data_IF_160816361303
#
_entry.id   IF_160816361303
#
_cell.length_a   1.000
_cell.length_b   1.000
_cell.length_c   1.000
_cell.angle_alpha   90.00
_cell.angle_beta   90.00
_cell.angle_gamma   90.00
#
_symmetry.space_group_name_H-M   'P 1'
#
loop_
_entity.id
_entity.type
_entity.pdbx_description
1 polymer ?
#
# COMPACT_ATOMS: atom_id res chain seq x y z
N UNK A 1 7.43 -20.24 -1.67
CA UNK A 1 6.68 -20.84 -2.53
C UNK A 1 6.89 -21.05 -4.44
N UNK A 2 7.45 -20.48 -4.98
CA UNK A 2 7.96 -20.28 -6.28
C UNK A 2 8.37 -21.49 -7.05
N UNK A 3 9.59 -22.15 -5.87
CA UNK A 3 10.10 -23.51 -5.90
C UNK A 3 9.30 -24.59 -5.80
N UNK A 4 8.15 -24.24 -5.22
CA UNK A 4 7.14 -25.29 -4.29
C UNK A 4 5.94 -25.73 -5.75
N UNK A 5 5.83 -24.66 -6.21
CA UNK A 5 4.53 -24.11 -7.65
C UNK A 5 5.56 -24.80 -8.71
N UNK A 6 6.78 -24.62 -9.20
CA UNK A 6 7.34 -25.26 -10.42
C UNK A 6 7.47 -26.36 -9.79
N UNK A 7 8.15 -26.88 -9.18
CA UNK A 7 7.89 -28.80 -9.02
C UNK A 7 6.31 -29.01 -9.20
N UNK A 8 5.79 -28.74 -8.61
CA UNK A 8 4.32 -29.37 -8.44
C UNK A 8 3.80 -29.07 -9.94
N UNK A 9 3.87 -28.47 -10.66
CA UNK A 9 3.25 -28.42 -12.13
C UNK A 9 4.41 -28.55 -13.20
N UNK A 10 5.58 -29.10 -12.70
CA UNK A 10 6.86 -28.84 -13.72
C UNK A 10 6.10 -30.66 -15.07
N UNK A 11 5.30 -31.09 -14.83
CA UNK A 11 5.06 -31.75 -15.91
C UNK A 11 4.41 -30.80 -16.82
N UNK A 12 3.09 -30.04 -16.66
CA UNK A 12 2.59 -29.39 -17.35
C UNK A 12 3.34 -27.83 -18.52
N UNK A 13 4.33 -28.18 -16.92
CA UNK A 13 5.19 -26.31 -18.01
C UNK A 13 6.10 -27.34 -19.00
N UNK A 14 6.77 -28.53 -18.59
CA UNK A 14 7.51 -29.18 -19.64
C UNK A 14 6.70 -29.49 -21.25
N UNK A 15 5.18 -29.85 -20.73
CA UNK A 15 4.19 -30.15 -22.28
C UNK A 15 4.19 -28.88 -22.42
N UNK A 16 4.43 -27.42 -21.89
CA UNK A 16 3.71 -26.50 -22.32
C UNK A 16 2.06 -26.65 -22.56
N UNK A 17 1.44 -27.24 -21.56
CA UNK A 17 -0.04 -27.84 -21.69
C UNK A 17 -0.97 -27.69 -20.74
N UNK A 18 -1.80 -26.91 -20.98
CA UNK A 18 -2.81 -26.64 -19.88
C UNK A 18 -3.31 -24.82 -19.77
N UNK A 19 -4.12 -24.41 -19.84
CA UNK A 19 -4.72 -22.99 -20.00
C UNK A 19 -5.23 -23.07 -18.01
N UNK A 20 -4.19 -22.62 -17.23
CA UNK A 20 -4.41 -22.54 -15.96
C UNK A 20 -4.67 -20.77 -15.58
N UNK A 21 -5.97 -20.91 -15.24
CA UNK A 21 -6.51 -19.03 -15.04
C UNK A 21 -6.02 -19.56 -13.51
N UNK A 22 -5.11 -18.83 -13.48
CA UNK A 22 -4.72 -18.46 -12.06
C UNK A 22 -5.31 -18.33 -10.57
N UNK A 23 -6.76 -17.41 -11.37
CA UNK A 23 -7.90 -18.07 -9.71
C UNK A 23 -8.02 -18.87 -9.46
N UNK A 24 -8.95 -19.79 -10.52
CA UNK A 24 -9.51 -21.04 -10.08
C UNK A 24 -8.62 -22.23 -9.88
N UNK A 25 -7.80 -22.07 -10.89
CA UNK A 25 -6.46 -23.01 -10.41
C UNK A 25 -4.78 -23.14 -9.66
N UNK A 26 -5.22 -21.90 -9.39
CA UNK A 26 -4.23 -21.20 -8.20
C UNK A 26 -4.39 -20.72 -7.23
N UNK A 27 -4.79 -19.84 -6.86
CA UNK A 27 -5.37 -19.03 -5.53
C UNK A 27 -6.58 -19.49 -5.14
N UNK A 28 -7.80 -20.12 -5.46
CA UNK A 28 -9.08 -20.51 -4.88
C UNK A 28 -9.03 -21.15 -3.94
N UNK A 29 -8.04 -22.89 -4.17
CA UNK A 29 -7.80 -23.82 -3.32
C UNK A 29 -6.76 -23.96 -2.35
N UNK A 30 -6.32 -22.97 -2.23
CA UNK A 30 -5.45 -22.31 -1.50
C UNK A 30 -6.14 -21.03 -0.40
N UNK A 31 -7.58 -21.14 -0.55
CA UNK A 31 -7.88 -19.57 -0.11
C UNK A 31 -9.45 -20.09 0.45
N UNK A 32 -10.06 -20.86 -0.44
CA UNK A 32 -11.33 -21.45 -0.26
C UNK A 32 -11.58 -22.83 0.36
N UNK A 33 -12.69 -22.51 1.10
CA UNK A 33 -13.46 -24.44 1.50
C UNK A 33 -13.59 -25.07 0.45
N UNK A 34 -13.59 -26.55 0.22
CA UNK A 34 -13.51 -27.20 -0.63
C UNK A 34 -14.20 -27.12 -1.26
N UNK A 35 -15.72 -27.02 -0.46
CA UNK A 35 -17.24 -27.23 -0.96
C UNK A 35 -17.43 -25.59 -2.05
N UNK A 36 -16.92 -24.78 -1.06
CA UNK A 36 -16.84 -23.02 -1.87
C UNK A 36 -15.82 -23.50 -3.11
N UNK A 37 -14.95 -23.93 -3.29
CA UNK A 37 -14.61 -24.32 -4.52
C UNK A 37 -14.83 -25.39 -5.75
N UNK A 38 -15.28 -26.05 -5.34
CA UNK A 38 -16.12 -27.07 -6.34
C UNK A 38 -16.76 -26.46 -7.22
N UNK A 39 -18.20 -25.62 -5.88
CA UNK A 39 -19.62 -24.90 -5.97
C UNK A 39 -19.20 -24.27 -7.84
N UNK A 40 -17.96 -22.97 -7.05
CA UNK A 40 -17.16 -21.61 -8.56
C UNK A 40 -16.94 -22.82 -9.49
N UNK A 41 -16.02 -24.14 -9.31
CA UNK A 41 -16.25 -24.53 -10.74
C UNK A 41 -16.73 -25.28 -11.41
N UNK A 42 -17.43 -25.21 -10.58
CA UNK A 42 -18.82 -26.31 -11.50
C UNK A 42 -19.78 -24.91 -12.13
N UNK A 43 -19.86 -23.98 -11.75
CA UNK A 43 -20.14 -22.75 -12.72
C UNK A 43 -19.48 -22.58 -13.87
N UNK A 44 -17.85 -23.01 -13.84
CA UNK A 44 -17.24 -22.99 -14.93
C UNK A 44 -17.55 -23.86 -15.64
N UNK A 45 -18.24 -25.14 -15.47
CA UNK A 45 -18.36 -26.02 -16.08
C UNK A 45 -17.50 -27.59 -16.10
N UNK A 46 -16.52 -27.58 -15.43
CA UNK A 46 -15.23 -28.50 -14.45
C UNK A 46 -16.21 -29.37 -13.68
N UNK A 47 -16.01 -30.79 -13.85
CA UNK A 47 -16.45 -32.14 -12.73
C UNK A 47 -15.82 -31.52 -11.43
N UNK A 48 -17.41 -31.52 -10.65
CA UNK A 48 -17.15 -31.89 -9.04
C UNK A 48 -15.83 -32.35 -8.63
N UNK A 49 -15.68 -33.46 -9.37
CA UNK A 49 -14.58 -35.15 -9.32
C UNK A 49 -13.18 -34.00 -9.63
N UNK A 50 -13.12 -33.30 -10.67
CA UNK A 50 -11.73 -32.49 -11.17
C UNK A 50 -11.53 -31.87 -10.48
N UNK A 51 -12.27 -31.24 -9.96
CA UNK A 51 -11.65 -29.89 -8.84
C UNK A 51 -11.75 -30.42 -7.95
N UNK A 52 -12.48 -31.22 -7.03
CA UNK A 52 -11.72 -31.85 -5.74
C UNK A 52 -10.39 -32.52 -5.70
N UNK A 53 -10.11 -33.06 -6.83
CA UNK A 53 -8.80 -33.61 -7.05
C UNK A 53 -7.64 -32.72 -7.19
N UNK A 54 -7.94 -31.30 -8.23
CA UNK A 54 -7.63 -30.43 -7.87
C UNK A 54 -7.00 -29.55 -6.58
N UNK A 55 -8.28 -29.30 -6.15
CA UNK A 55 -8.25 -29.28 -4.53
C UNK A 55 -6.93 -29.93 -3.52
N UNK A 56 -7.47 -30.92 -3.42
CA UNK A 56 -6.58 -31.98 -2.62
C UNK A 56 -4.90 -32.00 -3.48
N UNK A 57 -4.60 -31.93 -4.75
CA UNK A 57 -3.58 -31.41 -5.44
C UNK A 57 -2.90 -30.50 -4.64
N UNK A 58 -3.37 -29.06 -4.41
CA UNK A 58 -2.77 -27.90 -4.39
C UNK A 58 -2.64 -27.79 -2.76
N UNK A 59 -3.48 -28.13 -1.94
CA UNK A 59 -3.40 -28.81 -0.75
C UNK A 59 -2.50 -29.55 0.00
N UNK A 60 -2.09 -31.04 -1.13
CA UNK A 60 -1.03 -31.45 -0.58
C UNK A 60 0.47 -30.88 -0.68
N UNK A 61 0.32 -29.79 -1.55
CA UNK A 61 1.33 -29.26 -2.05
C UNK A 61 1.70 -27.97 -0.97
N UNK A 62 0.66 -27.36 -0.60
CA UNK A 62 0.87 -26.24 0.71
C UNK A 62 1.19 -27.04 1.80
N UNK A 63 1.16 -28.26 1.82
CA UNK A 63 1.16 -28.84 3.58
C UNK A 63 2.86 -29.48 3.05
N UNK A 64 3.63 -29.56 2.10
CA UNK A 64 4.88 -30.16 1.95
C UNK A 64 5.63 -28.59 1.65
N UNK A 65 5.35 -27.65 1.49
CA UNK A 65 5.74 -26.51 1.31
C UNK A 65 5.76 -25.91 2.76
N UNK A 66 4.86 -26.00 3.49
CA UNK A 66 5.10 -25.37 4.90
C UNK A 66 6.02 -26.50 5.75
N UNK A 67 6.25 -27.76 5.79
CA UNK A 67 7.23 -28.32 5.82
C UNK A 67 8.44 -28.05 5.49
N UNK A 68 8.56 -27.61 4.41
CA UNK A 68 9.87 -27.58 3.82
C UNK A 68 10.22 -25.65 4.17
N UNK A 69 9.73 -24.84 4.32
CA UNK A 69 9.83 -23.69 4.60
C UNK A 69 11.10 -23.26 5.87
N UNK A 70 12.35 -22.34 5.09
CA UNK A 70 12.83 -22.23 5.94
C UNK A 70 12.49 -21.32 6.95
N UNK A 71 11.62 -20.30 6.79
CA UNK A 71 11.06 -19.13 7.32
C UNK A 71 9.54 -19.28 7.54
N UNK A 72 9.08 -19.22 8.49
CA UNK A 72 7.59 -19.15 9.01
C UNK A 72 7.01 -17.32 8.49
N UNK A 73 6.92 -17.11 7.47
CA UNK A 73 6.35 -15.91 6.74
C UNK A 73 4.77 -16.58 5.91
N UNK A 74 3.81 -15.70 6.31
CA UNK A 74 2.52 -15.75 6.05
C UNK A 74 2.44 -15.75 4.05
N UNK A 75 1.43 -16.71 3.77
CA UNK A 75 1.59 -17.24 1.64
C UNK A 75 0.91 -15.77 1.78
N UNK A 76 -0.14 -15.32 2.12
CA UNK A 76 -0.14 -13.95 1.58
C UNK A 76 0.43 -13.46 2.81
N UNK A 77 1.23 -12.30 2.30
CA UNK A 77 1.70 -10.86 2.73
C UNK A 77 2.07 -10.61 1.20
N UNK A 78 1.22 -9.06 1.93
CA UNK A 78 1.92 -7.94 0.53
C UNK A 78 2.32 -8.36 -0.43
N UNK A 79 1.91 -8.51 -1.84
CA UNK A 79 2.76 -8.73 -3.05
C UNK A 79 3.34 -6.94 -2.78
N UNK A 80 4.62 -7.37 -2.76
CA UNK A 80 5.67 -6.30 -3.03
C UNK A 80 5.02 -6.11 -4.61
N UNK A 81 4.28 -5.42 -5.34
CA UNK A 81 3.63 -4.80 -6.21
C UNK A 81 5.09 -3.91 -7.36
N UNK A 82 6.21 -4.42 -6.64
CA UNK A 82 7.61 -3.85 -7.22
C UNK A 82 7.92 -2.79 -6.91
N UNK A 83 9.26 -2.16 -7.36
CA UNK A 83 9.49 -1.06 -7.30
C UNK A 83 9.45 0.32 -8.50
N UNK A 84 8.08 -0.15 -8.91
CA UNK A 84 8.00 0.01 -10.36
C UNK A 84 6.05 0.47 -10.22
N UNK A 85 5.45 0.42 -8.85
CA UNK A 85 4.15 0.94 -9.45
C UNK A 85 4.06 2.31 -8.39
N UNK A 86 3.62 3.41 -8.79
CA UNK A 86 3.40 4.28 -8.07
C UNK A 86 2.26 4.58 -7.40
N UNK A 87 1.43 4.88 -6.49
CA UNK A 87 -0.06 4.96 -5.93
C UNK A 87 -0.66 5.65 -6.81
N UNK A 88 -0.75 6.15 -7.46
CA UNK A 88 -1.47 7.13 -8.83
C UNK A 88 -1.89 6.01 -9.70
N UNK A 89 -1.39 4.39 -9.72
CA UNK A 89 -1.51 3.45 -10.86
C UNK A 89 -3.13 3.03 -10.80
N UNK A 90 -3.53 3.26 -9.21
CA UNK A 90 -4.66 2.50 -8.88
C UNK A 90 -6.09 3.05 -10.02
N UNK A 91 -5.91 4.10 -10.75
CA UNK A 91 -7.10 4.69 -11.72
C UNK A 91 -8.02 5.46 -11.53
N UNK A 92 -8.46 4.65 -9.46
CA UNK A 92 -9.50 5.29 -8.76
C UNK A 92 -9.21 5.76 -7.37
N UNK A 93 -8.50 7.10 -7.28
CA UNK A 93 -7.79 6.83 -5.31
C UNK A 93 -8.86 7.14 -4.30
N UNK A 94 -10.01 7.50 -4.98
CA UNK A 94 -10.93 7.27 -4.26
C UNK A 94 -11.30 5.64 -3.59
N UNK A 95 -11.17 4.85 -4.46
CA UNK A 95 -10.84 3.31 -3.98
C UNK A 95 -10.00 3.74 -2.76
N UNK A 96 -8.63 3.76 -3.33
CA UNK A 96 -7.46 3.40 -2.23
C UNK A 96 -7.57 4.39 -0.98
N UNK A 97 -8.26 5.65 -1.08
CA UNK A 97 -8.34 5.97 -0.12
C UNK A 97 -9.47 5.10 1.35
N UNK A 98 -10.74 4.83 0.44
CA UNK A 98 -11.13 4.21 1.53
C UNK A 98 -11.03 2.85 1.81
N UNK A 99 -10.67 2.12 1.22
CA UNK A 99 -10.00 0.75 1.40
C UNK A 99 -9.11 0.79 2.19
N UNK A 100 -7.87 1.81 2.47
CA UNK A 100 -6.68 1.94 3.58
C UNK A 100 -7.58 2.40 4.69
N UNK A 101 -8.59 3.36 4.59
CA UNK A 101 -9.47 3.89 5.70
C UNK A 101 -10.01 3.18 6.64
N UNK A 102 -10.13 1.34 6.06
CA UNK A 102 -10.77 0.52 6.74
C UNK A 102 -10.32 0.09 8.05
N UNK A 103 -8.64 0.20 7.52
CA UNK A 103 -7.90 0.05 9.06
C UNK A 103 -8.98 1.05 10.35
N UNK A 104 -8.95 1.78 10.20
CA UNK A 104 -9.36 2.60 10.92
C UNK A 104 -10.96 2.72 11.86
N UNK A 105 -11.65 1.69 10.75
CA UNK A 105 -12.99 1.38 11.54
C UNK A 105 -13.22 -0.09 12.10
N UNK A 106 -13.97 -0.63 12.98
CA UNK A 106 -14.28 -1.62 13.63
C UNK A 106 -14.89 -2.66 12.76
N UNK A 107 -15.19 -3.71 13.26
CA UNK A 107 -15.58 -4.70 12.55
C UNK A 107 -14.56 -6.08 11.88
N UNK A 108 -15.09 -7.26 11.62
CA UNK A 108 -14.26 -7.83 11.26
C UNK A 108 -13.51 -7.90 9.94
N UNK A 109 -13.91 -7.05 9.31
CA UNK A 109 -13.30 -7.06 8.08
C UNK A 109 -12.01 -6.07 8.68
N UNK A 110 -11.85 -4.97 9.05
CA UNK A 110 -11.01 -4.02 9.51
C UNK A 110 -9.75 -4.42 10.28
N UNK A 111 -10.50 -5.62 11.39
CA UNK A 111 -9.60 -6.21 11.81
C UNK A 111 -8.72 -7.91 11.24
N UNK A 112 -9.41 -8.29 10.55
CA UNK A 112 -8.43 -8.88 9.56
C UNK A 112 -7.10 -7.74 8.19
N UNK A 113 -8.07 -6.86 8.06
CA UNK A 113 -6.59 -5.76 7.64
C UNK A 113 -5.74 -5.55 8.43
N UNK A 114 -6.18 -5.42 9.42
CA UNK A 114 -5.09 -4.55 10.74
C UNK A 114 -4.54 -5.84 11.28
N UNK A 115 -5.07 -7.17 11.29
CA UNK A 115 -3.99 -8.39 11.03
C UNK A 115 -3.48 -8.59 9.88
N UNK A 116 -3.52 -8.40 8.73
CA UNK A 116 -2.59 -8.68 8.45
C UNK A 116 -1.59 -7.87 7.54
N UNK A 117 -1.70 -6.26 8.18
CA UNK A 117 -0.69 -5.28 8.08
C UNK A 117 -0.12 -5.19 9.62
N UNK A 118 -0.25 -6.57 10.37
CA UNK A 118 0.42 -6.63 11.22
C UNK A 118 0.09 -4.94 12.28
N UNK A 119 -0.99 -4.70 12.34
CA UNK A 119 -1.64 -3.28 13.30
C UNK A 119 -1.49 -4.22 14.35
N UNK A 120 -0.95 -4.09 15.84
CA UNK A 120 -1.54 -5.13 17.08
C UNK A 120 -2.31 -3.53 17.73
N UNK A 121 -1.49 -2.37 17.47
CA UNK A 121 -2.03 -1.23 18.02
C UNK A 121 -2.20 -0.11 16.47
N UNK A 122 -3.11 0.45 17.25
CA UNK A 122 -3.49 1.36 16.42
C UNK A 122 -2.73 3.07 16.69
N UNK A 123 -1.97 3.29 17.88
CA UNK A 123 -0.63 4.23 17.88
C UNK A 123 0.67 3.26 18.11
N UNK A 124 0.96 2.28 17.51
CA UNK A 124 1.99 1.52 17.21
C UNK A 124 3.31 2.48 17.17
N UNK A 125 4.42 2.38 17.68
CA UNK A 125 5.50 3.01 17.83
C UNK A 125 5.66 4.83 17.30
N UNK A 126 4.57 4.97 18.22
CA UNK A 126 4.27 6.92 17.81
C UNK A 126 3.93 7.57 19.18
N UNK A 127 4.49 8.67 19.04
CA UNK A 127 4.56 9.56 19.85
C UNK A 127 3.67 10.62 19.92
N UNK A 128 2.53 10.85 20.36
CA UNK A 128 1.19 11.69 20.14
C UNK A 128 1.12 12.41 21.92
N UNK A 129 1.18 14.03 21.68
CA UNK A 129 0.97 14.34 22.97
C UNK A 129 -0.19 14.82 23.47
N UNK A 130 -0.75 14.87 24.51
CA UNK A 130 -1.83 14.97 25.33
C UNK A 130 -3.36 15.70 24.78
N UNK A 131 -2.67 17.04 23.66
CA UNK A 131 -3.80 17.47 23.11
C UNK A 131 -3.80 17.15 22.42
N UNK A 132 -3.31 16.19 21.66
CA UNK A 132 -3.74 15.63 20.26
C UNK A 132 -5.27 14.83 20.46
N UNK A 133 -6.41 15.11 19.57
CA UNK A 133 -7.32 14.57 19.53
C UNK A 133 -7.53 13.39 18.13
N UNK A 134 -7.23 12.03 18.68
CA UNK A 134 -7.31 10.63 17.92
C UNK A 134 -8.70 10.31 18.19
N UNK A 135 -9.58 10.23 16.92
CA UNK A 135 -10.60 9.89 16.11
C UNK A 135 -11.10 8.79 15.06
N UNK A 136 -11.26 7.22 15.67
CA UNK A 136 -10.98 6.61 14.53
C UNK A 136 -9.78 6.97 13.47
N UNK A 137 -9.15 6.69 13.92
CA UNK A 137 -7.76 6.80 12.58
C UNK A 137 -6.60 5.51 13.74
N UNK A 138 -5.47 5.58 12.66
CA UNK A 138 -4.22 4.92 13.23
C UNK A 138 -3.40 5.62 12.62
N UNK A 139 -2.45 5.68 13.93
CA UNK A 139 -1.08 6.68 13.88
C UNK A 139 0.24 5.59 13.96
N UNK A 140 0.87 5.08 13.61
CA UNK A 140 2.18 4.52 13.14
C UNK A 140 3.45 4.98 12.98
N UNK A 141 4.77 4.67 13.99
CA UNK A 141 5.75 5.24 13.45
C UNK A 141 6.19 6.83 13.69
N UNK A 142 4.83 7.64 14.19
CA UNK A 142 5.02 9.08 13.91
C UNK A 142 5.02 9.66 15.37
N UNK A 143 5.59 11.15 15.18
CA UNK A 143 5.74 12.24 16.47
C UNK A 143 5.26 13.15 16.24
N UNK A 144 3.60 13.59 17.19
CA UNK A 144 2.99 14.36 16.65
C UNK A 144 2.63 15.31 17.96
N UNK A 145 3.01 16.41 17.84
CA UNK A 145 2.95 17.26 19.05
C UNK A 145 1.45 17.58 19.95
N UNK A 146 0.06 17.98 18.84
CA UNK A 146 -1.27 18.67 19.28
C UNK A 146 -1.95 18.40 17.68
N UNK A 147 -3.12 18.25 17.81
CA UNK A 147 -4.06 18.91 16.78
C UNK A 147 -4.93 17.60 16.79
N UNK A 148 -6.32 17.54 15.65
CA UNK A 148 -7.40 16.73 15.35
C UNK A 148 -6.98 15.85 14.17
N UNK A 149 -7.06 14.65 14.40
CA UNK A 149 -6.83 13.08 13.41
C UNK A 149 -7.84 12.59 13.50
N UNK A 150 -8.71 12.72 12.92
CA UNK A 150 -9.98 11.71 12.74
C UNK A 150 -9.92 11.13 11.54
N UNK A 151 -10.52 10.05 11.43
CA UNK A 151 -10.89 9.04 10.31
C UNK A 151 -9.86 8.63 9.45
N UNK A 152 -8.23 9.29 9.89
CA UNK A 152 -7.53 9.30 9.13
C UNK A 152 -6.29 7.72 9.24
N UNK A 153 -4.82 7.92 8.27
CA UNK A 153 -4.23 6.61 8.72
C UNK A 153 -2.65 7.62 8.57
N UNK A 154 -2.04 7.44 9.20
CA UNK A 154 -0.58 8.46 9.37
C UNK A 154 0.15 7.69 9.92
N UNK A 155 0.82 7.34 9.14
CA UNK A 155 2.68 6.63 9.05
C UNK A 155 3.89 7.20 9.15
N UNK A 156 4.60 7.33 10.07
CA UNK A 156 6.20 7.80 9.81
C UNK A 156 5.62 9.81 9.30
N UNK A 157 4.61 10.01 10.41
CA UNK A 157 4.28 11.45 10.23
C UNK A 157 5.51 12.39 11.31
N UNK A 158 5.68 13.73 10.88
CA UNK A 158 6.80 14.07 11.97
C UNK A 158 6.10 15.44 11.73
N UNK A 159 5.28 16.05 12.92
CA UNK A 159 4.88 17.56 13.24
C UNK A 159 4.60 17.76 14.44
N UNK A 160 4.92 19.54 14.23
CA UNK A 160 4.20 19.65 16.10
C UNK A 160 2.53 20.23 16.07
N UNK A 161 2.02 20.01 14.79
CA UNK A 161 0.33 20.52 14.53
C UNK A 161 -0.19 19.32 13.68
N UNK A 162 -1.22 18.83 13.72
CA UNK A 162 -1.76 18.00 12.11
C UNK A 162 -2.89 17.78 12.81
N UNK A 163 -3.96 18.54 11.21
CA UNK A 163 -5.34 18.49 11.16
C UNK A 163 -5.33 17.84 10.11
N UNK A 164 -5.70 16.56 9.98
CA UNK A 164 -5.97 15.41 9.25
C UNK A 164 -7.46 15.03 9.39
N UNK A 165 -8.52 15.20 8.68
CA UNK A 165 -9.90 14.29 8.32
C UNK A 165 -9.75 13.25 6.79
N UNK A 166 -10.23 11.85 7.64
CA UNK A 166 -10.28 11.05 6.08
C UNK A 166 -9.41 11.08 5.30
N UNK A 167 -7.63 11.77 5.99
CA UNK A 167 -6.64 11.55 5.06
C UNK A 167 -5.53 10.14 5.02
N UNK A 168 -4.98 10.23 4.86
CA UNK A 168 -3.61 9.41 4.04
C UNK A 168 -2.62 10.19 4.08
N UNK A 169 -1.86 10.23 5.11
CA UNK A 169 -0.68 10.72 5.39
C UNK A 169 0.93 9.55 5.88
N UNK A 170 1.85 9.41 4.51
CA UNK A 170 2.78 8.43 5.09
C UNK A 170 4.11 8.95 4.30
N UNK A 171 4.75 8.94 5.25
CA UNK A 171 6.27 9.40 5.27
C UNK A 171 6.43 10.97 5.27
N UNK A 172 5.49 11.87 6.03
CA UNK A 172 5.55 13.52 5.52
C UNK A 172 5.89 14.10 6.51
N UNK A 173 7.10 14.89 6.52
CA UNK A 173 7.41 15.65 7.85
C UNK A 173 7.75 17.26 7.63
N UNK A 174 6.59 18.11 8.52
CA UNK A 174 6.29 19.37 8.34
C UNK A 174 6.56 20.25 9.80
N UNK A 175 6.21 21.43 9.64
CA UNK A 175 6.13 21.95 11.13
C UNK A 175 4.70 21.77 11.42
N UNK A 176 3.76 22.32 10.82
CA UNK A 176 2.28 21.52 10.84
C UNK A 176 1.71 21.23 9.29
N UNK A 177 0.93 20.21 9.83
CA UNK A 177 -0.19 20.30 8.75
C UNK A 177 -1.57 19.90 8.97
N UNK A 178 -2.07 20.43 7.65
CA UNK A 178 -3.57 20.31 7.37
C UNK A 178 -3.74 20.05 6.35
N UNK A 179 -4.51 18.89 6.24
CA UNK A 179 -4.92 17.83 5.32
C UNK A 179 -6.65 17.56 5.28
N UNK A 180 -7.27 18.33 4.82
CA UNK A 180 -8.70 17.31 4.89
C UNK A 180 -8.91 16.60 3.47
N UNK A 181 -9.03 15.32 3.88
CA UNK A 181 -9.67 13.97 2.97
C UNK A 181 -8.53 14.16 1.81
N UNK A 182 -7.30 14.18 2.24
CA UNK A 182 -6.24 14.20 1.49
C UNK A 182 -5.37 12.98 1.44
N UNK A 183 -4.30 12.74 0.20
CA UNK A 183 -3.36 11.98 0.17
C UNK A 183 -1.82 12.27 0.00
N UNK A 184 -1.59 11.77 0.89
CA UNK A 184 0.20 12.90 0.87
C UNK A 184 1.26 11.38 0.97
N UNK A 185 2.22 11.63 0.24
CA UNK A 185 3.45 10.51 0.33
C UNK A 185 4.65 11.21 -0.03
N UNK A 186 5.23 10.51 1.35
CA UNK A 186 7.27 11.14 0.74
C UNK A 186 7.32 12.78 0.76
N UNK A 187 6.33 13.71 1.78
CA UNK A 187 6.48 14.72 1.60
C UNK A 187 7.07 15.37 2.72
N UNK A 188 8.02 16.80 2.48
CA UNK A 188 8.58 17.52 3.46
C UNK A 188 8.26 18.66 3.37
N UNK A 189 8.06 19.48 4.02
CA UNK A 189 8.03 21.12 4.32
C UNK A 189 8.90 22.18 5.20
N UNK A 190 9.39 22.59 4.54
CA UNK A 190 10.00 23.58 5.29
C UNK A 190 9.38 25.18 5.38
N UNK A 191 8.11 25.53 5.28
CA UNK A 191 7.40 26.38 4.76
C UNK A 191 6.58 26.70 6.28
N UNK A 192 7.01 27.82 6.24
CA UNK A 192 6.67 28.75 8.17
C UNK A 192 5.30 28.63 8.45
N UNK A 193 4.16 28.83 7.52
CA UNK A 193 2.86 28.36 7.62
C UNK A 193 2.87 26.68 7.31
N UNK A 194 4.01 26.05 7.57
CA UNK A 194 3.37 24.54 7.37
C UNK A 194 3.10 24.09 5.80
N UNK A 195 2.78 22.29 5.71
CA UNK A 195 2.13 22.04 4.85
C UNK A 195 0.26 22.43 4.76
N UNK A 196 -0.10 23.22 3.78
CA UNK A 196 -1.75 23.47 3.98
C UNK A 196 -2.41 23.23 2.84
N UNK A 197 -2.68 22.36 2.66
CA UNK A 197 -3.43 21.49 1.25
C UNK A 197 -5.03 21.84 1.29
N UNK A 198 -5.42 21.94 0.30
CA UNK A 198 -6.75 22.08 -0.42
C UNK A 198 -7.50 20.78 -0.06
N UNK A 199 -8.91 20.76 0.30
CA UNK A 199 -9.43 19.17 0.60
C UNK A 199 -9.34 18.62 -1.08
N UNK A 200 -9.53 17.06 -0.40
CA UNK A 200 -8.97 15.85 -2.03
C UNK A 200 -7.59 16.20 -2.20
N UNK A 201 -7.23 16.95 -1.90
CA UNK A 201 -5.25 17.00 -2.35
C UNK A 201 -4.38 16.06 -3.00
N UNK A 202 -4.10 15.26 -3.60
CA UNK A 202 -3.27 14.32 -3.77
C UNK A 202 -1.50 14.65 -4.06
N UNK A 203 -0.61 14.94 -2.76
CA UNK A 203 0.74 15.48 -3.01
C UNK A 203 1.91 13.93 -3.03
N UNK A 204 2.73 13.95 -3.56
CA UNK A 204 3.91 12.85 -3.90
C UNK A 204 5.07 13.87 -3.94
N UNK A 205 6.18 13.33 -2.94
CA UNK A 205 7.34 13.64 -3.35
C UNK A 205 7.71 12.22 -3.74
N UNK A 206 8.56 12.60 -5.10
CA UNK A 206 8.95 11.34 -5.96
C UNK A 206 10.92 11.86 -6.26
N UNK A 207 11.95 11.05 -5.60
CA UNK A 207 13.28 11.25 -5.75
C UNK A 207 13.53 10.62 -7.18
N UNK A 208 14.08 11.37 -7.88
CA UNK A 208 14.88 10.80 -9.17
C UNK A 208 15.99 10.37 -8.98
N UNK A 209 16.48 8.96 -9.92
CA UNK A 209 17.89 8.61 -9.39
C UNK A 209 18.83 9.17 -9.53
N UNK A 210 18.98 10.57 -10.00
CA UNK A 210 19.89 11.66 -9.71
C UNK A 210 19.81 12.30 -8.26
N UNK A 211 19.16 12.08 -7.47
CA UNK A 211 18.82 12.17 -6.06
C UNK A 211 17.84 13.76 -6.20
N UNK A 212 17.35 13.98 -7.60
CA UNK A 212 16.37 15.46 -7.45
C UNK A 212 14.85 14.85 -7.03
N UNK A 213 14.50 15.58 -5.91
CA UNK A 213 13.16 15.07 -5.63
C UNK A 213 12.31 16.73 -6.48
N UNK A 214 11.13 15.88 -7.04
CA UNK A 214 10.37 16.39 -7.88
C UNK A 214 8.71 15.85 -6.80
N UNK A 215 7.86 17.23 -6.63
CA UNK A 215 6.19 16.71 -6.24
C UNK A 215 5.86 16.83 -7.05
N UNK A 216 4.56 15.95 -7.36
CA UNK A 216 3.57 15.46 -8.08
C UNK A 216 2.67 15.77 -7.20
N UNK A 217 1.79 16.54 -7.42
CA UNK A 217 0.13 17.52 -7.42
C UNK A 217 -0.98 16.51 -8.29
N UNK A 218 -1.43 16.47 -7.63
CA UNK A 218 -3.30 16.07 -8.39
C UNK A 218 -4.64 15.97 -7.66
N UNK A 219 -5.94 15.79 -7.63
CA UNK A 219 -7.14 15.74 -6.60
C UNK A 219 -7.55 14.01 -6.73
N UNK A 220 -8.55 14.39 -5.72
CA UNK A 220 -9.22 13.17 -5.70
C UNK A 220 -10.00 12.58 -7.08
N UNK A 221 -10.36 13.98 -7.81
CA UNK A 221 -11.42 14.20 -8.17
C UNK A 221 -10.46 13.25 -10.22
N UNK A 222 -9.21 13.88 -10.49
CA UNK A 222 -8.48 13.65 -11.37
C UNK A 222 -8.80 12.02 -11.38
N UNK A 223 -9.03 11.49 -12.70
CA UNK A 223 -9.03 9.77 -12.94
C UNK A 223 -7.24 9.96 -12.90
N UNK A 224 -6.43 9.22 -12.78
CA UNK A 224 -5.14 8.72 -12.76
C UNK A 224 -4.79 8.15 -14.14
N UNK A 225 -5.81 7.41 -14.81
CA UNK A 225 -5.87 6.68 -15.60
C UNK A 225 -5.76 7.18 -17.49
N UNK A 226 -7.18 8.29 -16.99
CA UNK A 226 -7.12 9.39 -18.16
C UNK A 226 -5.96 10.26 -17.98
N UNK A 227 -5.26 10.83 -17.02
CA UNK A 227 -4.51 11.28 -16.49
C UNK A 227 -3.08 11.24 -16.80
N UNK A 228 -2.54 9.86 -17.20
CA UNK A 228 -1.44 9.09 -17.48
C UNK A 228 -0.58 10.10 -18.28
N UNK A 229 -0.93 10.27 -19.51
CA UNK A 229 -0.05 11.57 -20.35
C UNK A 229 0.17 12.61 -20.33
N UNK A 230 -0.71 13.50 -19.42
CA UNK A 230 -1.20 14.54 -19.45
C UNK A 230 -0.64 15.41 -18.54
N UNK A 231 0.10 16.05 -19.02
CA UNK A 231 1.07 17.35 -17.56
C UNK A 231 -0.52 17.98 -16.99
N UNK A 232 -0.34 18.10 -15.51
CA UNK A 232 -1.56 18.57 -15.42
C UNK A 232 -0.50 19.76 -14.49
N UNK A 233 -1.50 21.11 -14.58
CA UNK A 233 -1.34 22.51 -14.46
C UNK A 233 0.21 22.80 -13.04
N UNK A 234 -0.43 21.74 -12.03
CA UNK A 234 0.74 21.97 -10.96
C UNK A 234 1.94 21.13 -11.01
N UNK A 235 2.19 20.74 -12.16
CA UNK A 235 3.18 19.77 -12.62
C UNK A 235 4.13 19.94 -13.63
N UNK A 236 5.50 19.49 -13.67
CA UNK A 236 6.43 19.83 -14.52
C UNK A 236 6.42 18.15 -15.34
N UNK A 237 5.75 17.23 -14.70
CA UNK A 237 5.88 15.88 -15.19
C UNK A 237 5.02 15.46 -15.96
N UNK A 238 4.59 14.39 -16.58
CA UNK A 238 2.65 13.83 -17.02
C UNK A 238 3.44 12.62 -15.61
N UNK A 239 2.56 12.03 -15.58
CA UNK A 239 2.49 10.24 -14.66
C UNK A 239 3.29 9.45 -15.09
N UNK A 240 3.34 9.28 -16.88
CA UNK A 240 4.17 8.40 -17.29
C UNK A 240 5.51 9.08 -17.23
N UNK A 241 5.70 10.13 -17.67
CA UNK A 241 7.40 10.72 -17.24
C UNK A 241 8.19 10.54 -16.22
N UNK A 242 7.27 10.26 -14.99
CA UNK A 242 8.13 10.56 -13.84
C UNK A 242 8.17 8.83 -14.08
N UNK A 243 7.17 7.60 -13.87
CA UNK A 243 7.23 6.38 -13.94
C UNK A 243 8.36 5.99 -14.97
N UNK A 244 8.87 6.86 -16.35
CA UNK A 244 10.01 6.38 -16.91
C UNK A 244 11.25 7.08 -16.66
N UNK A 245 11.32 7.87 -15.87
CA UNK A 245 12.92 8.46 -14.82
C UNK A 245 13.12 7.76 -14.22
N UNK A 246 12.18 6.75 -13.45
CA UNK A 246 12.23 5.60 -12.17
C UNK A 246 12.48 4.72 -12.97
N UNK A 247 11.85 4.11 -13.48
CA UNK A 247 11.80 2.66 -14.13
C UNK A 247 13.48 1.56 -13.58
N UNK A 248 14.29 2.35 -13.59
CA UNK A 248 15.58 1.69 -13.57
C UNK A 248 15.83 2.13 -12.84
N UNK A 249 15.31 3.19 -11.65
CA UNK A 249 15.50 2.90 -10.16
C UNK A 249 16.46 2.51 -8.95
N UNK A 250 17.30 2.11 -8.35
CA UNK A 250 17.61 1.63 -6.95
C UNK A 250 16.76 2.22 -6.02
N UNK A 251 15.71 1.33 -5.74
CA UNK A 251 14.80 1.59 -4.93
C UNK A 251 15.41 1.83 -3.10
N UNK A 252 16.35 0.80 -2.79
CA UNK A 252 16.98 0.84 -1.45
C UNK A 252 18.15 1.82 -1.25
N UNK A 253 18.56 2.59 -2.67
CA UNK A 253 18.98 3.39 -2.65
C UNK A 253 18.48 5.22 -2.21
N UNK A 254 17.29 4.61 -3.30
CA UNK A 254 16.16 6.07 -3.01
C UNK A 254 15.45 6.02 -1.50
N UNK A 255 15.57 4.81 -0.66
CA UNK A 255 14.59 5.38 0.17
C UNK A 255 15.78 5.74 1.14
N UNK A 256 17.22 5.48 1.52
CA UNK A 256 18.30 5.87 2.50
C UNK A 256 17.82 7.67 1.87
N UNK A 257 17.69 8.08 0.67
CA UNK A 257 17.74 9.38 0.81
C UNK A 257 16.82 9.92 1.19
N UNK A 258 15.57 9.39 0.88
CA UNK A 258 14.35 10.14 1.64
C UNK A 258 14.67 9.88 2.57
N UNK A 259 15.07 8.79 3.37
CA UNK A 259 14.78 8.57 4.80
C UNK A 259 15.91 9.98 5.70
N UNK A 260 17.17 10.41 4.95
CA UNK A 260 18.14 11.27 5.12
C UNK A 260 17.34 12.34 5.38
N UNK A 261 16.44 12.67 4.25
CA UNK A 261 16.13 13.97 3.81
C UNK A 261 15.16 14.24 4.83
N UNK A 262 14.23 12.94 5.57
CA UNK A 262 12.72 13.61 6.40
C UNK A 262 13.82 13.75 7.90
N UNK A 263 15.04 12.99 8.22
CA UNK A 263 15.82 13.16 9.56
C UNK A 263 16.26 14.31 9.53
N UNK A 264 17.06 15.52 8.28
CA UNK A 264 17.37 17.05 8.75
C UNK A 264 16.36 17.63 8.49
N UNK A 265 15.37 17.27 7.92
CA UNK A 265 14.03 17.85 8.14
C UNK A 265 13.45 18.22 9.56
N UNK A 266 12.93 17.01 10.27
CA UNK A 266 12.67 16.68 11.52
C UNK A 266 13.66 17.81 12.57
N UNK A 267 15.15 18.35 12.32
CA UNK A 267 16.30 18.71 12.64
C UNK A 267 15.61 20.05 12.39
N UNK A 268 15.29 20.78 11.29
CA UNK A 268 14.70 22.44 11.23
C UNK A 268 13.17 22.83 11.82
N UNK A 269 12.20 21.24 11.71
CA UNK A 269 10.80 21.72 11.98
C UNK A 269 10.24 21.55 13.03
N UNK A 270 11.06 20.66 13.91
CA UNK A 270 10.91 20.23 15.13
C UNK A 270 11.59 20.81 16.49
N UNK A 271 12.84 21.35 15.97
CA UNK A 271 13.31 22.28 16.88
C UNK A 271 13.15 23.26 17.57
#
# INVERSE_FOLDING_TARGET
MLRALLTEFSKELEAKAGKLDSDPHFWMPLTLELNAYTEVMAQKGVATAESSAHYARMQSMMTRFNETRTKELGLFGCVDVGSDVYWWDYGQLKLYLKNNRLVTQPGVEANCLRLFLGISNNLEHSNVGEDANIEEATVLNSDIGHGDIKHSVLSGVYAREVNAEGSILINVTARSISAPNCVVYNVTSDEAEGLCLEEGSVVVGVLLPDGKKVVMRSSMDVCGGKAWKTILDANEHSFENIYELNAHANVSKLEKLIQDEHLKMREVVLA
#
